data_IF_192992406004
#
_entry.id   IF_192992406004
#
_cell.length_a   1.000
_cell.length_b   1.000
_cell.length_c   1.000
_cell.angle_alpha   90.00
_cell.angle_beta   90.00
_cell.angle_gamma   90.00
#
_symmetry.space_group_name_H-M   'P 1'
#
loop_
_entity.id
_entity.type
_entity.pdbx_description
1 polymer ?
#
# COMPACT_ATOMS: atom_id res chain seq x y z
N UNK A 1 -15.58 21.39 -21.03
CA UNK A 1 -14.06 21.26 -20.30
C UNK A 1 -13.50 19.86 -20.67
N UNK A 2 -12.76 19.10 -21.07
CA UNK A 2 -12.26 18.04 -21.39
C UNK A 2 -12.31 17.17 -20.37
N UNK A 3 -12.69 15.55 -20.41
CA UNK A 3 -12.42 14.18 -19.15
C UNK A 3 -11.32 14.57 -19.24
N UNK A 4 -10.70 14.50 -17.59
CA UNK A 4 -9.15 13.63 -17.20
C UNK A 4 -9.42 12.11 -17.36
N UNK A 5 -8.16 11.77 -18.09
CA UNK A 5 -7.48 10.52 -17.84
C UNK A 5 -7.01 10.04 -16.89
N UNK A 6 -7.81 8.63 -16.83
CA UNK A 6 -7.37 7.97 -14.94
C UNK A 6 -5.71 7.59 -15.12
N UNK A 7 -4.89 8.15 -13.71
CA UNK A 7 -4.09 8.31 -13.91
C UNK A 7 -2.79 6.94 -14.13
N UNK A 8 -3.41 5.81 -13.47
CA UNK A 8 -3.12 4.62 -13.39
C UNK A 8 -3.19 4.37 -14.91
N UNK A 9 -3.89 4.49 -15.37
CA UNK A 9 -3.93 4.08 -16.58
C UNK A 9 -3.58 5.00 -17.76
N UNK A 10 -2.83 6.00 -17.66
CA UNK A 10 -2.19 6.71 -18.49
C UNK A 10 -0.68 6.40 -18.15
N UNK A 11 0.06 5.49 -16.91
CA UNK A 11 0.95 4.96 -16.45
C UNK A 11 1.33 3.51 -16.55
N UNK A 12 0.10 2.84 -17.31
CA UNK A 12 0.77 1.38 -17.20
C UNK A 12 1.71 0.99 -18.61
N UNK A 13 2.64 0.44 -17.92
CA UNK A 13 3.45 0.06 -19.17
C UNK A 13 4.93 0.49 -18.94
N UNK A 14 4.47 1.70 -18.27
CA UNK A 14 5.89 2.59 -18.15
C UNK A 14 6.27 2.48 -16.58
N UNK A 15 5.44 2.80 -15.97
CA UNK A 15 5.67 2.39 -14.43
C UNK A 15 4.79 1.71 -13.61
N UNK A 16 3.72 1.52 -13.98
CA UNK A 16 2.77 0.64 -13.22
C UNK A 16 2.53 -0.96 -14.14
N UNK A 17 2.42 -1.86 -14.02
CA UNK A 17 2.06 -3.22 -14.65
C UNK A 17 0.52 -3.31 -14.48
N UNK A 18 0.40 -4.53 -14.52
CA UNK A 18 -1.55 -4.78 -14.81
C UNK A 18 -1.50 -5.37 -13.51
N UNK A 19 -2.94 -5.49 -12.93
CA UNK A 19 -3.40 -6.01 -12.42
C UNK A 19 -3.95 -7.76 -12.47
N UNK A 20 -3.80 -7.90 -13.56
CA UNK A 20 -4.28 -9.16 -14.30
C UNK A 20 -3.13 -9.77 -15.09
N UNK A 21 -2.09 -10.90 -14.71
CA UNK A 21 -0.92 -11.10 -15.53
C UNK A 21 -1.45 -11.99 -15.59
N UNK A 22 -1.78 -12.94 -16.74
CA UNK A 22 -2.24 -13.58 -17.58
C UNK A 22 -2.41 -13.90 -19.41
N UNK A 23 -1.92 -14.47 -20.18
CA UNK A 23 -2.27 -14.55 -20.84
C UNK A 23 -3.82 -15.12 -21.68
N UNK A 24 -4.38 -14.92 -22.61
CA UNK A 24 -5.22 -15.24 -23.32
C UNK A 24 -5.46 -15.63 -24.89
N UNK A 25 -5.78 -17.05 -24.87
CA UNK A 25 -6.30 -17.30 -26.56
C UNK A 25 -7.71 -16.73 -26.97
N UNK A 26 -7.90 -18.06 -27.19
CA UNK A 26 -9.84 -18.00 -27.47
C UNK A 26 -10.50 -17.93 -26.61
N UNK A 27 -9.93 -17.64 -24.75
CA UNK A 27 -10.98 -18.12 -23.58
C UNK A 27 -10.75 -17.06 -23.03
N UNK A 28 -10.15 -15.77 -23.75
CA UNK A 28 -9.99 -14.37 -22.84
C UNK A 28 -11.00 -14.04 -22.64
N UNK A 29 -12.36 -14.05 -22.81
CA UNK A 29 -13.49 -13.23 -22.61
C UNK A 29 -14.15 -13.74 -21.28
N UNK A 30 -14.09 -15.37 -21.36
CA UNK A 30 -14.21 -16.11 -19.66
C UNK A 30 -13.62 -15.95 -18.62
N UNK A 31 -12.34 -16.12 -18.95
CA UNK A 31 -11.09 -15.75 -18.17
C UNK A 31 -11.47 -13.92 -17.66
N UNK A 32 -11.49 -13.07 -18.43
CA UNK A 32 -11.62 -11.79 -18.04
C UNK A 32 -12.95 -11.61 -17.09
N UNK A 33 -14.04 -12.33 -17.41
CA UNK A 33 -15.21 -12.71 -16.78
C UNK A 33 -15.29 -13.18 -14.72
N UNK A 34 -14.46 -14.26 -15.32
CA UNK A 34 -14.17 -14.98 -14.02
C UNK A 34 -13.24 -13.71 -13.19
N UNK A 35 -12.33 -12.77 -13.97
CA UNK A 35 -11.53 -12.51 -12.66
C UNK A 35 -12.48 -11.66 -12.01
N UNK A 36 -13.60 -10.66 -13.07
CA UNK A 36 -14.23 -9.61 -12.38
C UNK A 36 -15.25 -10.00 -11.33
N UNK A 37 -15.61 -11.37 -11.33
CA UNK A 37 -16.47 -11.77 -10.38
C UNK A 37 -15.67 -12.48 -9.01
N UNK A 38 -14.21 -12.88 -9.54
CA UNK A 38 -13.14 -12.83 -7.97
C UNK A 38 -13.28 -11.39 -7.32
N UNK A 39 -12.82 -10.46 -8.16
CA UNK A 39 -12.80 -9.17 -7.43
C UNK A 39 -13.43 -8.70 -6.78
N UNK A 40 -15.20 -8.71 -7.51
CA UNK A 40 -16.40 -8.41 -7.08
C UNK A 40 -16.97 -8.99 -5.35
N UNK A 41 -16.35 -10.32 -5.41
CA UNK A 41 -16.62 -11.26 -4.07
C UNK A 41 -15.80 -10.95 -3.37
N UNK A 42 -14.33 -10.30 -3.50
CA UNK A 42 -13.54 -10.38 -2.87
C UNK A 42 -13.73 -8.97 -2.09
N UNK A 43 -13.89 -7.96 -3.11
CA UNK A 43 -14.25 -6.42 -2.54
C UNK A 43 -15.50 -6.35 -1.35
N UNK A 44 -16.57 -7.24 -1.63
CA UNK A 44 -17.72 -7.67 -1.04
C UNK A 44 -17.37 -7.73 0.26
N UNK A 45 -16.91 -9.33 0.41
CA UNK A 45 -16.87 -10.03 1.72
C UNK A 45 -15.79 -9.81 2.76
N UNK A 46 -14.23 -8.96 1.64
CA UNK A 46 -13.50 -8.37 2.83
C UNK A 46 -13.52 -6.61 2.74
N UNK A 47 -14.65 -6.22 2.97
CA UNK A 47 -14.67 -4.82 2.86
C UNK A 47 -14.14 -3.97 4.58
N UNK A 48 -14.54 -5.30 5.35
CA UNK A 48 -13.81 -4.49 6.46
C UNK A 48 -12.08 -4.80 6.69
N UNK A 49 -11.75 -5.03 5.99
CA UNK A 49 -10.02 -5.72 5.36
C UNK A 49 -9.18 -4.69 4.95
N UNK A 50 -9.78 -3.45 4.69
CA UNK A 50 -9.71 -2.58 3.92
C UNK A 50 -8.39 -2.60 2.71
N UNK A 51 -9.26 -3.98 1.38
CA UNK A 51 -7.93 -3.99 0.19
C UNK A 51 -7.34 -2.44 -0.32
N UNK A 52 -6.55 -2.74 -0.45
CA UNK A 52 -5.93 -1.69 -1.58
C UNK A 52 -5.41 -2.19 -3.14
N UNK A 53 -5.27 -3.43 -3.10
CA UNK A 53 -5.18 -4.15 -4.29
C UNK A 53 -5.36 -5.68 -4.58
N UNK A 54 -5.49 -6.32 -5.77
CA UNK A 54 -5.78 -7.43 -6.11
C UNK A 54 -5.28 -8.04 -7.09
N UNK A 55 -4.20 -8.43 -7.66
CA UNK A 55 -3.68 -8.73 -8.29
C UNK A 55 -3.66 -10.65 -8.55
N UNK A 56 -4.03 -10.49 -9.89
CA UNK A 56 -4.20 -12.18 -10.59
C UNK A 56 -3.65 -12.67 -11.52
N UNK A 57 -2.70 -13.95 -11.14
CA UNK A 57 -2.02 -14.48 -11.91
C UNK A 57 -2.72 -16.04 -12.44
N UNK A 58 -2.44 -16.25 -13.59
CA UNK A 58 -3.00 -17.51 -14.18
C UNK A 58 -1.98 -18.44 -14.82
N UNK A 59 -1.64 -19.27 -14.07
CA UNK A 59 -0.79 -20.86 -14.60
C UNK A 59 -1.83 -21.44 -15.31
N UNK A 60 -1.81 -22.65 -16.06
CA UNK A 60 -2.50 -23.64 -16.76
C UNK A 60 -3.27 -23.94 -15.80
N UNK A 61 -3.17 -24.38 -14.34
CA UNK A 61 -3.70 -25.60 -13.87
C UNK A 61 -4.36 -24.33 -12.12
N UNK A 62 -3.07 -23.16 -12.13
CA UNK A 62 -3.55 -22.86 -10.77
C UNK A 62 -3.61 -21.34 -10.90
N UNK A 63 -4.84 -20.42 -10.15
CA UNK A 63 -4.91 -19.25 -10.28
C UNK A 63 -4.64 -18.74 -8.61
N UNK A 64 -3.65 -17.79 -8.85
CA UNK A 64 -2.99 -17.29 -7.71
C UNK A 64 -3.69 -15.93 -7.81
N UNK A 65 -3.94 -15.70 -6.85
CA UNK A 65 -4.76 -14.15 -6.09
C UNK A 65 -3.92 -13.73 -5.15
N UNK A 66 -3.52 -12.35 -5.47
CA UNK A 66 -2.15 -11.87 -4.07
C UNK A 66 -3.65 -10.57 -3.64
N UNK A 67 -3.50 -10.86 -2.80
CA UNK A 67 -4.48 -9.63 -2.12
C UNK A 67 -3.60 -8.85 -1.14
N UNK A 68 -3.14 -7.63 -1.75
CA UNK A 68 -2.71 -6.13 -0.48
C UNK A 68 -3.60 -5.36 0.11
N UNK A 69 -3.24 -5.34 1.58
CA UNK A 69 -4.24 -5.03 2.37
C UNK A 69 -3.68 -4.53 3.63
N UNK A 70 -4.37 -3.48 4.13
CA UNK A 70 -4.05 -2.88 5.53
C UNK A 70 -4.02 -3.46 6.82
N UNK A 71 -4.89 -4.72 7.13
CA UNK A 71 -5.40 -5.43 8.22
C UNK A 71 -5.00 -6.78 7.70
N UNK A 72 -4.30 -7.26 7.38
CA UNK A 72 -4.01 -8.90 6.94
C UNK A 72 -4.66 -9.96 7.78
N UNK A 73 -4.86 -9.59 9.38
CA UNK A 73 -4.96 -10.30 10.30
C UNK A 73 -6.53 -10.50 10.45
N UNK A 74 -7.45 -9.92 9.60
CA UNK A 74 -8.56 -9.81 9.40
C UNK A 74 -9.06 -11.19 8.52
N UNK A 75 -7.96 -11.46 6.99
CA UNK A 75 -8.31 -11.94 6.08
C UNK A 75 -7.47 -13.00 6.40
N UNK A 76 -6.24 -13.66 7.61
CA UNK A 76 -6.33 -14.71 8.20
C UNK A 76 -6.90 -15.80 9.19
N UNK A 77 -7.42 -14.38 9.46
CA UNK A 77 -8.81 -15.48 10.94
C UNK A 77 -7.62 -16.05 11.70
N UNK A 78 -8.40 -16.59 12.51
CA UNK A 78 -7.57 -17.48 14.02
C UNK A 78 -6.85 -18.75 13.25
N UNK A 79 -6.22 -19.18 13.06
CA UNK A 79 -5.15 -20.06 12.40
C UNK A 79 -5.55 -20.18 11.61
N UNK A 80 -5.79 -19.48 10.28
CA UNK A 80 -5.28 -19.45 9.19
C UNK A 80 -7.28 -19.73 8.33
N UNK A 81 -8.05 -20.25 9.61
CA UNK A 81 -9.25 -20.49 8.76
C UNK A 81 -10.22 -19.90 7.91
N UNK A 82 -9.69 -18.71 8.11
CA UNK A 82 -10.87 -17.59 6.95
C UNK A 82 -10.22 -17.54 5.81
N UNK A 83 -9.05 -17.74 5.47
CA UNK A 83 -8.33 -17.96 4.31
C UNK A 83 -8.39 -18.94 3.34
N UNK A 84 -8.45 -20.51 4.70
CA UNK A 84 -9.06 -21.63 4.01
C UNK A 84 -10.63 -21.88 3.42
N UNK A 85 -11.72 -21.34 4.37
CA UNK A 85 -12.87 -20.80 3.90
C UNK A 85 -13.01 -19.86 2.11
N UNK A 86 -12.24 -18.70 2.37
CA UNK A 86 -11.98 -18.09 1.27
C UNK A 86 -11.64 -18.84 -0.02
N UNK A 87 -10.81 -19.74 0.05
CA UNK A 87 -10.11 -21.04 -1.08
C UNK A 87 -11.22 -21.70 -1.24
N UNK A 88 -11.99 -22.33 -0.35
CA UNK A 88 -13.44 -23.03 -1.08
C UNK A 88 -13.95 -22.32 -1.31
N UNK A 89 -14.72 -21.54 -1.00
CA UNK A 89 -15.68 -20.36 -1.50
C UNK A 89 -15.62 -19.94 -3.21
N UNK A 90 -14.12 -19.62 -3.54
CA UNK A 90 -13.77 -19.11 -4.79
C UNK A 90 -13.21 -20.08 -5.85
N UNK A 91 -12.97 -21.34 -5.32
CA UNK A 91 -12.59 -22.86 -5.76
C UNK A 91 -14.44 -22.87 -6.01
N UNK A 92 -15.55 -23.17 -5.45
CA UNK A 92 -16.86 -23.21 -6.03
C UNK A 92 -17.17 -21.87 -6.96
N UNK A 93 -16.82 -21.11 -7.30
CA UNK A 93 -17.03 -19.81 -8.33
C UNK A 93 -16.15 -20.00 -9.39
N UNK A 94 -15.32 -20.68 -9.34
CA UNK A 94 -14.44 -20.32 -10.60
C UNK A 94 -14.14 -22.14 -10.85
N UNK A 95 -14.65 -22.72 -10.46
CA UNK A 95 -14.24 -24.40 -10.50
C UNK A 95 -12.52 -24.67 -10.72
N UNK A 96 -11.66 -23.74 -10.39
CA UNK A 96 -10.30 -24.09 -10.51
C UNK A 96 -9.67 -23.95 -9.30
N UNK A 97 -8.58 -24.32 -9.12
CA UNK A 97 -7.56 -24.13 -8.07
C UNK A 97 -6.90 -22.90 -7.90
N UNK A 98 -7.11 -22.53 -6.37
CA UNK A 98 -7.01 -21.11 -6.07
C UNK A 98 -5.80 -21.05 -4.95
N UNK A 99 -4.58 -20.39 -5.36
CA UNK A 99 -3.46 -19.92 -4.24
C UNK A 99 -3.90 -18.21 -3.62
N UNK A 100 -4.18 -18.48 -2.72
CA UNK A 100 -3.95 -17.08 -2.09
C UNK A 100 -2.88 -16.24 -1.52
N UNK A 101 -2.37 -15.44 -1.40
CA UNK A 101 -1.33 -14.75 -1.41
C UNK A 101 -1.81 -13.81 -0.88
N UNK A 102 -1.48 -13.05 0.83
CA UNK A 102 -1.64 -11.74 1.74
C UNK A 102 -0.02 -11.04 1.66
N UNK A 103 -0.32 -9.95 1.02
CA UNK A 103 0.39 -8.74 1.66
C UNK A 103 -0.06 -7.74 2.31
N UNK A 104 0.83 -6.91 3.40
CA UNK A 104 0.32 -5.67 4.20
C UNK A 104 1.06 -5.02 3.87
N UNK A 105 0.45 -3.88 3.15
CA UNK A 105 0.62 -2.38 2.92
C UNK A 105 0.98 -1.68 4.28
N UNK A 106 2.81 -1.36 4.14
CA UNK A 106 3.60 -1.32 5.66
C UNK A 106 3.01 0.53 5.70
N UNK A 107 2.20 1.45 4.31
CA UNK A 107 1.88 2.89 4.74
C UNK A 107 0.16 3.07 4.39
N UNK A 108 -0.54 2.27 4.96
CA UNK A 108 -2.02 2.60 4.38
C UNK A 108 -2.27 4.12 4.33
N UNK A 109 -1.68 4.97 5.34
CA UNK A 109 -2.19 6.86 4.70
C UNK A 109 -1.53 7.05 3.64
N UNK A 110 -0.79 5.93 2.66
CA UNK A 110 -0.06 6.77 1.04
C UNK A 110 -1.01 6.09 0.09
N UNK A 111 -1.67 4.95 0.61
CA UNK A 111 -2.39 4.47 -0.65
C UNK A 111 -3.87 5.27 -0.54
N UNK A 112 -4.42 5.37 -2.09
CA UNK A 112 -5.29 5.80 -2.54
C UNK A 112 -6.70 5.36 -2.11
N UNK A 113 -6.68 4.22 -2.41
CA UNK A 113 -7.38 3.14 -1.79
C UNK A 113 -8.49 3.32 -0.33
N UNK A 114 -7.07 2.94 -0.11
CA UNK A 114 -7.09 2.70 1.44
C UNK A 114 -7.97 4.23 2.12
N UNK A 115 -7.46 5.59 1.72
CA UNK A 115 -7.44 6.54 2.13
C UNK A 115 -9.19 6.89 1.71
N UNK A 116 -9.28 6.62 0.55
CA UNK A 116 -10.66 6.78 0.13
C UNK A 116 -11.93 5.86 0.90
N UNK A 117 -11.56 4.44 1.14
CA UNK A 117 -12.37 4.15 1.83
C UNK A 117 -12.61 4.48 3.25
N UNK A 118 -11.36 4.93 3.95
CA UNK A 118 -11.46 5.63 5.33
C UNK A 118 -12.43 6.87 5.07
N UNK A 119 -12.56 7.56 3.92
CA UNK A 119 -13.09 9.65 3.46
C UNK A 119 -14.61 8.19 3.40
N UNK A 120 -15.18 7.84 2.77
CA UNK A 120 -16.38 7.19 2.35
C UNK A 120 -17.26 6.46 3.73
N UNK A 121 -15.96 6.06 4.80
CA UNK A 121 -17.01 5.33 6.02
C UNK A 121 -17.37 6.69 6.93
N UNK A 122 -16.43 7.44 7.15
CA UNK A 122 -16.56 8.58 7.67
C UNK A 122 -17.54 9.66 7.18
N UNK A 123 -17.58 9.78 6.32
CA UNK A 123 -19.19 10.25 5.45
C UNK A 123 -20.19 9.45 5.69
N UNK A 124 -20.46 8.48 6.35
CA UNK A 124 -21.43 7.39 6.06
C UNK A 124 -21.97 7.28 7.51
N UNK A 125 -20.76 7.41 8.69
CA UNK A 125 -20.63 7.92 9.80
C UNK A 125 -21.13 9.50 10.11
N UNK A 126 -21.83 10.06 9.19
CA UNK A 126 -22.02 11.52 9.60
C UNK A 126 -20.57 12.45 10.01
N UNK A 127 -19.60 12.16 9.83
CA UNK A 127 -18.33 13.17 9.82
C UNK A 127 -18.48 14.02 9.28
N UNK A 128 -17.98 15.57 9.35
CA UNK A 128 -18.70 16.92 8.30
C UNK A 128 -17.88 16.21 7.37
N UNK A 129 -17.52 16.40 6.25
CA UNK A 129 -16.69 16.23 5.05
C UNK A 129 -15.16 17.09 4.86
N UNK A 130 -15.44 18.46 5.11
CA UNK A 130 -14.20 19.07 5.83
C UNK A 130 -13.07 18.66 6.81
N UNK A 131 -13.83 17.92 8.18
CA UNK A 131 -13.33 17.16 9.00
C UNK A 131 -12.38 15.85 8.26
N UNK A 132 -13.01 15.45 7.80
CA UNK A 132 -12.64 14.00 7.01
C UNK A 132 -11.82 13.99 6.04
N UNK A 133 -11.90 14.94 4.97
CA UNK A 133 -10.73 15.10 4.01
C UNK A 133 -9.37 16.15 5.01
N UNK A 134 -9.68 17.36 5.78
CA UNK A 134 -8.26 17.49 6.09
C UNK A 134 -7.78 16.84 7.20
N UNK A 135 -8.17 15.79 7.74
CA UNK A 135 -7.68 14.33 8.71
C UNK A 135 -7.00 13.48 7.91
N UNK A 136 -7.56 13.65 6.41
CA UNK A 136 -6.65 12.51 5.73
C UNK A 136 -5.53 12.83 5.41
N UNK A 137 -5.50 14.35 4.52
CA UNK A 137 -4.54 14.96 3.81
C UNK A 137 -3.95 15.54 4.83
N UNK A 138 -3.95 15.71 6.05
CA UNK A 138 -3.14 16.04 6.96
C UNK A 138 -2.42 14.85 7.48
N UNK A 139 -2.58 13.25 7.60
CA UNK A 139 -2.06 11.87 8.00
C UNK A 139 -1.36 11.49 6.41
N UNK A 140 -1.42 11.52 5.43
CA UNK A 140 -1.14 11.61 4.30
C UNK A 140 0.50 12.27 4.13
N UNK A 141 0.25 13.53 3.80
CA UNK A 141 1.49 14.56 4.07
C UNK A 141 2.22 14.16 5.30
N UNK A 142 2.25 13.88 6.55
CA UNK A 142 2.98 13.51 7.56
C UNK A 142 3.49 12.13 6.90
N UNK A 143 3.06 11.52 6.41
CA UNK A 143 3.89 10.18 6.00
C UNK A 143 4.62 10.25 4.60
N UNK A 144 4.95 11.08 4.50
CA UNK A 144 5.65 11.79 3.79
C UNK A 144 5.56 11.37 1.95
N UNK A 145 3.94 11.97 1.36
CA UNK A 145 3.60 11.70 0.35
C UNK A 145 4.03 13.27 -0.20
N UNK A 146 4.33 13.42 -1.46
CA UNK A 146 4.77 14.79 -2.36
C UNK A 146 3.64 15.80 -2.36
N UNK A 147 2.50 14.92 -2.44
CA UNK A 147 0.65 16.16 -2.80
C UNK A 147 -0.41 14.98 -2.72
N UNK A 148 -1.19 15.48 -2.52
CA UNK A 148 -2.70 14.48 -1.93
C UNK A 148 -3.52 15.86 -2.72
N UNK A 149 -4.49 15.12 -3.35
CA UNK A 149 -5.51 15.90 -4.05
C UNK A 149 -7.01 14.94 -3.45
N UNK A 150 -7.80 15.61 -3.24
CA UNK A 150 -9.34 14.91 -2.81
C UNK A 150 -10.54 16.15 -3.30
N UNK A 151 -11.11 14.99 -3.95
CA UNK A 151 -12.41 15.95 -5.02
C UNK A 151 -13.97 14.66 -4.08
N UNK A 152 -14.33 15.23 -3.70
CA UNK A 152 -15.85 15.13 -2.74
C UNK A 152 -17.13 15.75 -3.81
N UNK A 153 -17.89 14.94 -4.30
CA UNK A 153 -18.96 15.21 -5.06
C UNK A 153 -20.57 14.68 -4.93
N UNK A 154 -21.37 15.45 -5.09
CA UNK A 154 -22.56 14.95 -4.87
C UNK A 154 -23.27 15.83 -3.99
N UNK A 155 -24.62 15.72 -2.87
CA UNK A 155 -25.21 16.64 -2.06
C UNK A 155 -24.59 16.39 -0.92
N UNK A 156 -23.57 17.56 -0.71
CA UNK A 156 -22.46 17.56 0.03
C UNK A 156 -23.07 18.42 1.13
N UNK A 157 -23.12 17.69 2.59
CA UNK A 157 -23.30 18.54 3.58
C UNK A 157 -25.04 18.41 3.67
N UNK A 158 -25.31 17.66 2.63
CA UNK A 158 -27.22 17.66 2.69
C UNK A 158 -28.03 18.79 1.96
N UNK A 159 -26.79 19.73 0.76
CA UNK A 159 -27.50 20.25 0.11
C UNK A 159 -28.15 19.96 -0.70
N UNK A 160 -29.45 20.35 -1.02
CA UNK A 160 -30.44 20.09 -2.47
C UNK A 160 -29.55 20.22 -3.53
N UNK A 161 -28.90 21.28 -3.65
CA UNK A 161 -27.72 21.12 -5.48
C UNK A 161 -26.46 20.17 -4.86
N UNK A 162 -26.05 19.05 -5.87
CA UNK A 162 -24.94 19.04 -5.80
C UNK A 162 -23.94 19.88 -5.65
N UNK A 163 -22.62 19.95 -4.90
CA UNK A 163 -21.82 20.77 -5.79
C UNK A 163 -20.61 19.82 -5.48
N UNK A 164 -19.23 19.81 -5.78
CA UNK A 164 -18.08 19.74 -5.91
C UNK A 164 -17.08 20.26 -5.15
N UNK A 165 -16.30 20.06 -4.13
CA UNK A 165 -15.35 20.34 -3.50
C UNK A 165 -13.73 19.74 -3.99
N UNK A 166 -12.85 20.56 -3.57
CA UNK A 166 -11.83 20.01 -3.94
C UNK A 166 -10.68 20.47 -2.81
N UNK A 167 -9.96 19.36 -2.09
CA UNK A 167 -8.74 20.08 -1.53
C UNK A 167 -7.32 19.07 -2.09
N UNK A 168 -7.23 20.31 -2.06
CA UNK A 168 -5.32 19.95 -2.50
C UNK A 168 -4.03 20.36 -1.69
N UNK A 169 -3.39 19.99 -1.53
CA UNK A 169 -2.44 20.13 -0.63
C UNK A 169 -0.89 19.25 -1.83
N UNK A 170 0.33 20.47 -1.30
CA UNK A 170 1.50 19.70 -2.23
C UNK A 170 1.39 19.38 -3.86
N UNK A 171 2.11 18.68 -4.70
CA UNK A 171 2.62 19.13 -6.01
C UNK A 171 2.07 17.39 -6.54
N UNK A 172 0.91 17.58 -7.46
CA UNK A 172 0.48 16.75 -8.29
C UNK A 172 0.93 16.73 -9.75
N UNK A 173 1.65 16.36 -10.12
CA UNK A 173 1.99 16.22 -11.63
C UNK A 173 1.96 15.00 -12.85
N UNK A 174 -0.11 15.19 -13.35
CA UNK A 174 -0.31 14.48 -13.76
C UNK A 174 0.40 14.14 -14.81
N UNK A 175 0.43 14.99 -16.08
CA UNK A 175 1.22 15.05 -16.94
C UNK A 175 2.54 14.74 -17.28
N UNK A 176 3.44 14.00 -16.04
CA UNK A 176 4.45 13.57 -16.22
C UNK A 176 4.53 11.89 -15.65
N UNK A 177 4.56 11.48 -16.69
CA UNK A 177 4.18 9.83 -16.71
C UNK A 177 5.24 9.20 -16.16
N UNK A 178 6.92 9.77 -15.52
CA UNK A 178 7.42 8.53 -14.32
C UNK A 178 6.77 9.37 -12.95
N UNK A 179 6.34 9.92 -12.82
CA UNK A 179 5.58 10.38 -11.37
C UNK A 179 4.14 8.81 -10.77
N UNK A 180 4.87 8.65 -9.87
CA UNK A 180 4.24 7.71 -9.30
C UNK A 180 2.49 8.22 -8.48
N UNK A 181 1.72 8.25 -9.19
CA UNK A 181 0.07 8.76 -8.97
C UNK A 181 -0.69 7.89 -8.55
N UNK A 182 -1.16 7.67 -7.61
CA UNK A 182 -1.93 6.68 -7.28
C UNK A 182 -3.54 7.43 -7.31
N UNK A 183 -4.44 6.58 -8.10
CA UNK A 183 -5.64 7.40 -7.47
C UNK A 183 -6.89 5.93 -7.39
N UNK A 184 -8.24 6.55 -6.53
CA UNK A 184 -9.16 5.81 -6.17
C UNK A 184 -10.39 6.69 -6.48
N UNK A 185 -11.10 6.25 -6.67
CA UNK A 185 -13.20 6.02 -7.19
C UNK A 185 -13.66 5.76 -5.90
N UNK A 186 -14.24 6.16 -4.89
CA UNK A 186 -15.15 5.75 -3.89
C UNK A 186 -16.42 6.60 -3.83
N UNK A 187 -16.89 5.15 -3.63
CA UNK A 187 -18.56 5.90 -3.26
C UNK A 187 -18.65 5.69 -1.53
N UNK A 188 -19.45 6.55 -1.48
CA UNK A 188 -20.15 6.36 -0.05
C UNK A 188 -21.73 6.66 0.27
N UNK A 189 -22.04 5.90 0.65
CA UNK A 189 -23.46 5.43 0.60
C UNK A 189 -24.34 6.53 1.42
N UNK A 190 -24.70 7.53 2.21
CA UNK A 190 -25.69 8.56 2.83
C UNK A 190 -27.01 8.46 2.74
N UNK A 191 -27.53 8.93 3.66
CA UNK A 191 -29.19 8.94 3.60
C UNK A 191 -29.70 9.81 2.61
N UNK A 192 -28.85 10.43 2.16
CA UNK A 192 -29.48 11.90 1.39
C UNK A 192 -29.28 11.60 -0.51
N UNK A 193 -28.57 10.53 0.03
CA UNK A 193 -27.63 9.63 -1.44
C UNK A 193 -26.34 9.58 -1.30
N UNK A 194 -25.96 8.95 -2.94
CA UNK A 194 -24.28 8.59 -3.31
C UNK A 194 -23.69 10.04 -2.98
N UNK A 195 -22.39 9.74 -2.31
CA UNK A 195 -21.46 10.79 -2.38
C UNK A 195 -19.68 10.07 -3.25
N UNK A 196 -19.75 10.88 -4.32
CA UNK A 196 -18.32 10.46 -4.95
C UNK A 196 -17.01 10.93 -4.43
N UNK A 197 -15.94 10.32 -4.13
CA UNK A 197 -14.74 10.46 -3.07
C UNK A 197 -13.49 10.12 -4.21
N UNK A 198 -13.34 11.20 -4.69
CA UNK A 198 -11.92 11.17 -6.14
C UNK A 198 -10.73 11.22 -5.01
N UNK A 199 -9.68 10.22 -5.64
CA UNK A 199 -8.20 10.53 -4.04
C UNK A 199 -7.13 10.45 -5.62
N UNK A 200 -6.18 11.71 -5.70
CA UNK A 200 -5.39 11.46 -6.10
C UNK A 200 -3.82 11.30 -5.15
N UNK A 201 -2.81 10.83 -4.76
CA UNK A 201 -1.80 10.74 -3.92
C UNK A 201 -0.95 10.84 -4.83
N UNK A 202 0.27 11.68 -4.74
CA UNK A 202 1.73 11.99 -5.73
C UNK A 202 2.48 10.60 -4.26
N UNK A 203 3.09 9.72 -4.89
CA UNK A 203 4.41 9.11 -4.00
C UNK A 203 5.78 9.65 -4.68
N UNK A 204 6.09 10.70 -5.62
CA UNK A 204 6.96 10.91 -6.26
C UNK A 204 7.66 10.46 -7.88
N UNK A 205 8.75 10.98 -7.77
CA UNK A 205 9.40 10.33 -9.17
C UNK A 205 9.99 9.21 -9.07
N UNK A 206 9.76 8.73 -10.59
CA UNK A 206 10.42 7.08 -10.21
C UNK A 206 11.42 7.28 -11.69
N UNK A 207 12.87 7.28 -10.97
CA UNK A 207 13.70 7.30 -12.05
C UNK A 207 14.39 5.86 -12.15
N UNK A 208 14.57 5.59 -13.49
CA UNK A 208 15.05 3.76 -13.97
C UNK A 208 14.12 3.04 -14.25
N UNK A 209 14.44 2.09 -14.02
CA UNK A 209 13.48 0.90 -14.81
C UNK A 209 12.80 0.44 -13.75
N UNK A 210 11.76 0.14 -13.83
CA UNK A 210 10.92 -0.44 -12.55
C UNK A 210 10.25 -1.90 -13.32
N UNK A 211 10.45 -2.74 -12.70
CA UNK A 211 10.26 -4.24 -12.75
C UNK A 211 8.55 -4.23 -12.77
N UNK A 212 7.51 -4.18 -13.70
CA UNK A 212 6.29 -4.03 -14.50
C UNK A 212 5.72 -5.02 -13.47
N UNK A 213 5.96 -6.25 -13.41
CA UNK A 213 5.60 -7.47 -12.89
C UNK A 213 6.02 -7.60 -11.64
N UNK A 214 6.17 -6.49 -10.29
CA UNK A 214 6.10 -6.30 -9.14
C UNK A 214 5.36 -7.06 -8.66
N UNK A 215 5.61 -8.17 -8.21
CA UNK A 215 5.04 -9.56 -7.42
C UNK A 215 4.66 -8.68 -6.12
N UNK A 216 3.83 -8.55 -5.89
CA UNK A 216 3.45 -8.13 -4.41
C UNK A 216 4.08 -8.05 -3.17
N UNK A 217 5.03 -7.40 -2.93
CA UNK A 217 6.03 -7.88 -1.54
C UNK A 217 7.59 -8.24 -1.70
N UNK A 218 7.89 -8.14 -3.55
CA UNK A 218 9.61 -7.82 -3.73
C UNK A 218 9.81 -6.58 -3.57
N UNK A 219 9.26 -5.44 -3.45
CA UNK A 219 10.00 -4.14 -3.46
C UNK A 219 11.10 -3.74 -2.58
N UNK A 220 10.86 -4.72 -1.56
CA UNK A 220 11.88 -4.37 -0.24
C UNK A 220 12.73 -4.38 0.25
N UNK A 221 13.33 -5.63 -0.93
CA UNK A 221 14.86 -5.57 -0.85
C UNK A 221 15.58 -4.62 -2.03
N UNK A 222 15.84 -3.22 -1.57
CA UNK A 222 16.42 -2.62 -2.28
C UNK A 222 18.06 -3.39 -2.30
N UNK A 223 18.64 -3.34 -3.88
CA UNK A 223 20.11 -4.16 -4.09
C UNK A 223 20.99 -3.46 -2.95
N UNK A 224 21.51 -4.48 -2.01
CA UNK A 224 22.44 -4.27 -0.76
C UNK A 224 23.49 -4.08 -2.19
N UNK A 225 23.92 -2.47 -1.46
CA UNK A 225 25.37 -2.40 -2.75
C UNK A 225 26.05 -3.04 -2.44
N UNK A 226 26.58 -3.61 -3.73
CA UNK A 226 28.09 -4.37 -3.62
C UNK A 226 29.08 -3.78 -2.70
N UNK A 227 29.26 -4.20 -1.46
CA UNK A 227 30.54 -3.81 -0.38
C UNK A 227 31.58 -4.81 -1.42
N UNK A 228 32.21 -4.13 -2.10
CA UNK A 228 33.87 -4.23 -2.60
C UNK A 228 34.15 -5.26 -1.41
N UNK A 229 34.80 -5.85 -1.73
CA UNK A 229 36.14 -6.99 -1.38
C UNK A 229 36.76 -5.78 -1.20
N UNK A 230 37.47 -5.33 0.22
CA UNK A 230 38.64 -4.53 0.18
C UNK A 230 39.34 -5.80 0.56
N UNK A 231 39.80 -6.35 -0.02
CA UNK A 231 40.98 -7.24 -0.17
C UNK A 231 41.95 -6.86 1.06
N UNK A 232 42.25 -8.08 1.85
CA UNK A 232 43.47 -8.36 2.93
C UNK A 232 44.69 -8.16 2.44
N UNK A 233 45.32 -7.46 2.49
CA UNK A 233 46.65 -6.81 2.51
C UNK A 233 47.70 -7.45 3.69
N UNK A 234 47.51 -8.52 3.82
CA UNK A 234 48.95 -8.81 4.76
C UNK A 234 50.23 -7.84 4.96
N UNK A 235 50.11 -7.36 5.95
CA UNK A 235 51.75 -7.17 6.40
C UNK A 235 52.02 -7.42 7.60
N UNK A 236 52.77 -8.73 7.73
CA UNK A 236 53.79 -9.76 8.64
C UNK A 236 55.03 -8.71 9.15
N UNK A 237 54.88 -8.08 10.12
CA UNK A 237 56.44 -7.77 10.62
C UNK A 237 56.12 -7.16 12.20
N UNK A 238 57.09 -7.61 13.20
CA UNK A 238 57.52 -7.03 13.87
C UNK A 238 57.46 -7.73 15.24
N UNK A 239 58.30 -8.51 15.55
CA UNK A 239 58.71 -8.60 17.63
C UNK A 239 59.21 -7.22 17.94
N UNK A 240 59.02 -7.49 19.19
CA UNK A 240 59.40 -6.66 20.59
C UNK A 240 58.54 -6.95 21.98
N UNK A 241 59.50 -7.71 22.37
CA UNK A 241 59.18 -8.14 24.06
C UNK A 241 59.46 -6.72 24.98
N UNK A 242 59.11 -6.66 26.05
CA UNK A 242 59.99 -6.07 27.07
C UNK A 242 58.43 -5.87 28.22
N UNK A 243 58.69 -7.07 29.22
CA UNK A 243 59.08 -6.82 30.79
C UNK A 243 59.04 -5.89 31.32
N UNK A 244 57.78 -5.33 32.22
CA UNK A 244 57.89 -4.19 33.56
C UNK A 244 56.78 -4.12 33.55
N UNK A 245 56.12 -5.06 35.12
CA UNK A 245 56.67 -5.25 36.75
C UNK A 245 56.11 -3.75 37.46
N UNK A 246 55.38 -3.77 37.97
CA UNK A 246 54.96 -3.08 39.70
C UNK A 246 53.63 -2.35 39.79
N UNK A 247 52.76 -3.04 40.51
CA UNK A 247 52.70 -2.22 41.80
C UNK A 247 51.97 -1.40 42.37
N UNK A 248 50.95 -1.29 43.03
CA UNK A 248 50.79 -0.46 44.17
C UNK A 248 48.83 0.10 44.06
N UNK A 249 48.77 -0.34 45.13
CA UNK A 249 48.01 -0.18 46.13
C UNK A 249 47.32 0.62 46.65
N UNK A 250 46.44 0.78 47.71
CA UNK A 250 45.91 1.21 48.46
C UNK A 250 44.78 2.49 48.00
N UNK A 251 43.76 2.51 48.14
CA UNK A 251 42.71 2.83 49.78
C UNK A 251 42.17 3.46 49.38
N UNK A 252 40.97 3.36 50.29
CA UNK A 252 39.81 4.30 50.94
C UNK A 252 38.42 5.11 50.50
N UNK A 253 37.59 4.33 50.90
CA UNK A 253 36.93 4.47 51.57
C UNK A 253 36.23 5.82 52.39
N UNK A 254 35.08 5.66 52.76
CA UNK A 254 34.27 6.75 53.57
C UNK A 254 33.22 7.56 52.73
N UNK A 255 31.82 6.98 52.67
CA UNK A 255 30.44 7.49 53.91
C UNK A 255 30.19 8.48 53.36
N UNK A 256 28.60 8.52 53.38
CA UNK A 256 27.85 9.25 53.86
C UNK A 256 27.05 10.83 53.80
N UNK A 257 26.02 10.62 53.22
CA UNK A 257 24.69 10.98 53.80
C UNK A 257 23.78 11.39 53.48
N UNK A 258 22.39 11.58 53.35
CA UNK A 258 21.33 11.64 53.91
C UNK A 258 21.04 13.31 53.26
N UNK A 259 19.65 13.24 53.03
CA UNK A 259 18.47 13.96 53.55
C UNK A 259 18.55 15.06 52.80
N UNK A 260 17.42 15.34 52.03
CA UNK A 260 15.83 16.03 52.00
C UNK A 260 15.03 15.74 50.95
#
# INVERSE_FOLDING_TARGET
MGQKVNPIANRLGIIRGWDSNWFGGKDFSEKLVEDAKIRKYLNVRLAKASISKIIIERTLKLVTVTISTARPGIIIGKGGQEVDKLKEELKKLTGKEIQINIFEVKRPEVDAVIVGQNIARQLEGRVSFRRAVKTAVASTMRMGAEGIKIQVSGRVGGAEMARSETIKEGRIPLHTFRADVDFCLTEALTKVGILGVKVWICQGIVYGKRDLFEIAGASAQAPSGDRGERGDRGDRRGRGDRRGDRRGDRGGDRRRNNNK
#
